data_IF_887684417111
#
_entry.id   IF_887684417111
#
_cell.length_a   1.000
_cell.length_b   1.000
_cell.length_c   1.000
_cell.angle_alpha   90.00
_cell.angle_beta   90.00
_cell.angle_gamma   90.00
#
_symmetry.space_group_name_H-M   'P 1'
#
loop_
_entity.id
_entity.type
_entity.pdbx_description
1 polymer ?
#
# COMPACT_ATOMS: atom_id res chain seq x y z
N UNK A 1 -36.19 28.71 27.52
CA UNK A 1 -35.64 27.65 26.85
C UNK A 1 -33.86 28.04 26.34
N UNK A 2 -32.85 26.80 26.49
CA UNK A 2 -31.61 27.36 26.05
C UNK A 2 -31.58 27.61 24.37
N UNK A 3 -30.96 28.59 24.37
CA UNK A 3 -30.42 28.79 23.15
C UNK A 3 -29.71 27.92 22.30
N UNK A 4 -29.85 26.98 21.38
CA UNK A 4 -29.43 25.79 20.60
C UNK A 4 -28.37 26.63 19.62
N UNK A 5 -27.13 26.49 20.27
CA UNK A 5 -25.65 26.82 19.15
C UNK A 5 -25.21 25.63 18.82
N UNK A 6 -25.04 25.45 17.33
CA UNK A 6 -24.21 24.13 16.47
C UNK A 6 -22.87 24.03 17.38
N UNK A 7 -22.39 23.52 17.12
CA UNK A 7 -21.03 22.70 16.94
C UNK A 7 -20.57 22.39 15.93
N UNK A 8 -19.40 22.85 15.86
CA UNK A 8 -18.94 22.95 14.30
C UNK A 8 -16.96 22.37 14.19
N UNK A 9 -16.75 20.95 13.39
CA UNK A 9 -15.63 20.69 13.19
C UNK A 9 -15.61 20.42 11.67
N UNK A 10 -13.86 20.93 11.65
CA UNK A 10 -13.96 20.58 10.28
C UNK A 10 -12.90 19.61 9.63
N UNK A 11 -12.94 18.62 8.89
CA UNK A 11 -12.04 17.60 9.18
C UNK A 11 -12.10 16.85 7.66
N UNK A 12 -10.65 17.54 7.03
CA UNK A 12 -9.89 17.47 6.12
C UNK A 12 -10.98 17.81 4.68
N UNK A 13 -12.08 17.26 4.17
CA UNK A 13 -12.69 18.38 3.07
C UNK A 13 -13.96 17.83 3.40
N UNK A 14 -14.45 17.59 4.73
CA UNK A 14 -15.52 17.45 5.14
C UNK A 14 -16.15 18.40 6.11
N UNK A 15 -17.15 18.96 6.61
CA UNK A 15 -17.23 19.80 7.39
C UNK A 15 -18.77 19.55 8.50
N UNK A 16 -18.41 19.20 9.51
CA UNK A 16 -19.87 18.49 10.59
C UNK A 16 -19.81 19.89 11.40
N UNK A 17 -21.76 19.50 11.25
CA UNK A 17 -22.16 21.04 12.06
C UNK A 17 -22.99 19.92 12.66
N UNK A 18 -23.24 19.87 14.68
CA UNK A 18 -23.64 19.34 15.49
C UNK A 18 -24.70 20.57 15.79
N UNK A 19 -25.83 20.34 15.80
CA UNK A 19 -27.05 21.32 17.18
C UNK A 19 -27.39 19.96 17.82
N UNK A 20 -27.33 20.68 19.32
CA UNK A 20 -27.72 19.66 20.72
C UNK A 20 -29.42 20.36 20.92
N UNK A 21 -29.85 19.15 20.82
CA UNK A 21 -31.02 19.27 21.06
C UNK A 21 -31.85 18.85 23.02
N UNK A 22 -31.55 20.12 23.61
CA UNK A 22 -31.64 19.57 25.05
C UNK A 22 -33.31 19.52 25.13
N UNK A 23 -33.86 18.01 25.52
CA UNK A 23 -35.30 18.04 26.00
C UNK A 23 -36.22 18.26 24.67
N UNK A 24 -36.01 18.20 23.41
CA UNK A 24 -36.37 18.51 22.43
C UNK A 24 -36.19 16.97 21.58
N UNK A 25 -36.96 15.91 20.90
CA UNK A 25 -36.53 14.84 19.67
C UNK A 25 -36.51 15.76 18.55
N UNK A 26 -35.68 15.11 17.74
CA UNK A 26 -35.61 15.72 16.17
C UNK A 26 -36.77 15.22 15.33
N UNK A 27 -37.96 14.66 15.85
CA UNK A 27 -39.02 14.69 15.28
C UNK A 27 -40.12 16.33 15.31
N UNK A 28 -39.60 16.41 16.40
CA UNK A 28 -40.40 17.99 16.58
C UNK A 28 -39.62 19.21 16.01
N UNK A 29 -38.24 18.86 15.54
CA UNK A 29 -37.42 19.65 15.50
C UNK A 29 -37.36 20.35 13.70
N UNK A 30 -37.19 21.66 13.51
CA UNK A 30 -36.92 22.23 12.08
C UNK A 30 -35.94 22.88 11.73
N UNK A 31 -34.84 22.46 11.49
CA UNK A 31 -33.54 23.19 10.84
C UNK A 31 -33.85 23.43 9.30
N UNK A 32 -32.82 24.56 9.13
CA UNK A 32 -32.86 25.58 8.04
C UNK A 32 -31.52 25.59 8.00
N UNK A 33 -30.52 25.55 7.04
CA UNK A 33 -29.67 26.60 6.29
C UNK A 33 -29.64 26.76 5.39
N UNK A 34 -29.21 28.17 5.25
CA UNK A 34 -28.85 29.01 4.37
C UNK A 34 -27.69 29.33 3.76
N UNK A 35 -27.20 29.53 2.51
CA UNK A 35 -26.14 29.95 1.86
C UNK A 35 -26.52 31.16 1.75
N UNK A 36 -26.02 32.55 1.49
CA UNK A 36 -26.28 33.74 1.19
C UNK A 36 -27.97 33.80 1.31
N UNK A 37 -28.82 33.75 0.19
CA UNK A 37 -30.89 33.62 0.30
C UNK A 37 -31.21 32.17 0.08
N UNK A 38 -30.00 31.18 -0.68
CA UNK A 38 -30.90 30.06 -0.86
C UNK A 38 -30.86 28.95 0.22
N UNK A 39 -31.56 27.96 0.56
CA UNK A 39 -31.43 27.19 1.63
C UNK A 39 -31.28 25.91 0.79
N UNK A 40 -29.95 25.41 1.39
CA UNK A 40 -29.44 24.53 1.18
C UNK A 40 -29.66 23.15 1.57
N UNK A 41 -30.38 23.46 2.53
CA UNK A 41 -30.94 21.78 3.30
C UNK A 41 -32.23 22.68 4.09
N UNK A 42 -32.84 21.43 4.67
CA UNK A 42 -34.29 21.55 5.53
C UNK A 42 -34.23 20.21 5.93
N UNK A 43 -34.22 20.40 7.55
CA UNK A 43 -34.70 18.92 8.28
C UNK A 43 -35.80 19.12 8.84
N UNK A 44 -36.54 18.22 8.84
CA UNK A 44 -37.94 18.10 9.23
C UNK A 44 -39.08 16.64 9.56
N UNK A 45 -39.16 16.27 10.81
CA UNK A 45 -39.69 15.05 10.77
C UNK A 45 -38.46 14.08 10.96
N UNK A 46 -37.34 14.24 11.92
CA UNK A 46 -36.68 13.34 11.36
C UNK A 46 -35.65 13.11 9.71
N UNK A 47 -36.13 13.83 8.88
CA UNK A 47 -35.50 13.81 7.74
C UNK A 47 -34.84 14.99 6.89
N UNK A 48 -34.20 14.79 6.35
CA UNK A 48 -33.30 15.82 5.08
C UNK A 48 -33.78 15.63 3.83
N UNK A 49 -33.82 17.28 3.76
CA UNK A 49 -35.06 17.27 2.42
C UNK A 49 -33.70 18.72 1.92
N UNK A 50 -33.32 18.21 0.86
CA UNK A 50 -32.42 18.80 0.29
C UNK A 50 -32.99 20.47 -0.67
N UNK A 51 -32.09 21.26 -0.43
CA UNK A 51 -32.62 22.41 -1.23
C UNK A 51 -32.27 22.96 -2.78
N UNK A 52 -32.52 23.87 -3.24
CA UNK A 52 -31.98 24.19 -4.51
C UNK A 52 -30.61 23.85 -5.19
N UNK A 53 -29.93 23.89 -4.38
CA UNK A 53 -28.41 22.98 -4.38
C UNK A 53 -28.26 21.68 -4.16
N UNK A 54 -29.26 20.56 -5.17
CA UNK A 54 -29.27 19.80 -5.12
C UNK A 54 -28.45 18.45 -4.87
N UNK A 55 -27.58 18.40 -4.21
CA UNK A 55 -26.13 17.90 -3.82
C UNK A 55 -26.55 16.75 -2.55
N UNK A 56 -26.15 15.57 -3.37
CA UNK A 56 -25.86 14.09 -2.52
C UNK A 56 -24.74 14.17 -1.26
N UNK A 57 -23.67 15.59 -1.45
CA UNK A 57 -22.99 15.80 -0.40
C UNK A 57 -23.35 15.81 1.14
N UNK A 58 -24.51 16.89 1.47
CA UNK A 58 -25.48 16.80 2.94
C UNK A 58 -26.12 14.92 3.07
N UNK A 59 -25.39 14.74 4.41
CA UNK A 59 -25.49 13.61 5.28
C UNK A 59 -26.56 14.10 6.42
N UNK A 60 -27.06 13.41 7.20
CA UNK A 60 -26.89 13.63 9.11
C UNK A 60 -27.77 12.43 9.32
N UNK A 61 -27.07 12.48 10.77
CA UNK A 61 -27.16 11.54 11.26
C UNK A 61 -27.97 12.41 12.73
N UNK A 62 -28.85 11.12 13.39
CA UNK A 62 -29.69 11.65 14.70
C UNK A 62 -29.44 10.34 16.19
N UNK A 63 -28.54 11.40 16.50
CA UNK A 63 -28.22 11.19 18.15
C UNK A 63 -29.16 11.27 19.18
N UNK A 64 -29.16 10.59 20.25
CA UNK A 64 -30.19 11.04 21.71
C UNK A 64 -29.77 12.44 22.18
N UNK A 65 -30.43 13.52 21.69
CA UNK A 65 -29.99 14.52 22.20
C UNK A 65 -29.29 15.74 21.08
N UNK A 66 -28.71 15.45 19.95
CA UNK A 66 -28.63 15.70 18.88
C UNK A 66 -28.76 15.51 17.61
N UNK A 67 -28.67 16.54 16.28
CA UNK A 67 -28.86 16.31 14.65
C UNK A 67 -27.62 16.79 14.57
N UNK A 68 -26.72 15.98 13.73
CA UNK A 68 -25.42 16.49 12.70
C UNK A 68 -25.53 16.57 11.76
N UNK A 69 -25.04 17.48 10.93
CA UNK A 69 -24.92 17.19 9.18
C UNK A 69 -23.59 17.35 8.70
N UNK A 70 -23.43 16.73 7.94
CA UNK A 70 -22.04 16.24 7.19
C UNK A 70 -22.35 16.88 6.00
N UNK A 71 -21.63 17.79 5.44
CA UNK A 71 -21.28 18.34 4.14
C UNK A 71 -19.87 17.75 3.31
N UNK A 72 -20.05 16.65 2.83
CA UNK A 72 -18.94 15.80 1.96
C UNK A 72 -17.92 16.39 0.83
N UNK A 73 -17.11 16.31 0.68
CA UNK A 73 -16.22 16.78 -0.23
C UNK A 73 -16.40 18.48 -0.87
N UNK A 74 -16.86 19.12 0.17
CA UNK A 74 -16.29 20.41 0.46
C UNK A 74 -15.34 20.90 -0.67
N UNK A 75 -15.58 22.00 -1.76
CA UNK A 75 -14.82 22.35 -2.74
C UNK A 75 -14.91 23.95 -2.51
N UNK A 76 -14.10 24.35 -3.51
CA UNK A 76 -14.44 26.33 -2.80
C UNK A 76 -15.45 26.95 -3.67
N UNK A 77 -16.38 26.25 -3.99
CA UNK A 77 -17.46 26.55 -4.30
C UNK A 77 -18.71 26.50 -3.36
N UNK A 78 -18.43 25.69 -2.05
CA UNK A 78 -19.22 25.74 -0.75
C UNK A 78 -18.74 26.63 0.66
N UNK A 79 -17.77 27.29 -0.23
CA UNK A 79 -16.97 28.12 0.68
C UNK A 79 -18.14 29.31 0.49
N UNK A 80 -18.35 30.12 1.95
CA UNK A 80 -19.04 31.09 1.80
C UNK A 80 -19.91 30.97 3.25
N UNK A 81 -20.58 32.22 3.84
CA UNK A 81 -21.20 32.50 5.25
C UNK A 81 -22.87 31.73 4.99
N UNK A 82 -22.91 30.11 5.93
CA UNK A 82 -23.86 29.68 6.08
C UNK A 82 -24.98 30.42 7.36
N UNK A 83 -26.23 30.34 7.48
CA UNK A 83 -27.15 31.11 8.30
C UNK A 83 -27.92 30.08 8.59
N UNK A 84 -28.19 29.86 10.10
CA UNK A 84 -29.16 28.89 10.73
C UNK A 84 -30.56 29.05 10.93
N UNK A 85 -31.18 28.63 10.38
CA UNK A 85 -32.88 28.65 11.37
C UNK A 85 -33.30 27.92 12.05
N UNK A 86 -33.68 27.91 13.29
CA UNK A 86 -33.91 26.50 13.82
C UNK A 86 -35.45 26.78 14.70
N UNK A 87 -36.19 25.93 14.82
CA UNK A 87 -37.11 25.64 15.33
C UNK A 87 -37.66 24.88 16.56
N UNK A 88 -37.89 25.19 17.53
CA UNK A 88 -37.73 23.54 18.35
C UNK A 88 -39.30 23.02 18.30
N UNK A 89 -40.25 23.66 18.01
CA UNK A 89 -41.53 23.48 18.53
C UNK A 89 -42.43 23.95 17.34
N UNK A 90 -43.07 23.09 16.81
CA UNK A 90 -44.69 23.62 16.23
C UNK A 90 -44.70 24.76 16.59
N UNK A 91 -44.65 26.02 16.29
CA UNK A 91 -45.64 27.08 16.40
C UNK A 91 -44.47 28.25 16.51
N UNK A 92 -43.57 27.76 17.13
CA UNK A 92 -42.38 28.68 17.82
C UNK A 92 -41.77 29.89 16.73
N UNK A 93 -41.64 30.73 17.15
CA UNK A 93 -40.52 31.71 15.99
C UNK A 93 -39.30 30.83 15.75
N UNK A 94 -38.49 30.79 14.50
CA UNK A 94 -37.54 30.35 14.09
C UNK A 94 -36.11 31.12 14.75
N UNK A 95 -35.36 30.54 15.71
CA UNK A 95 -33.85 31.20 16.10
C UNK A 95 -33.22 31.09 14.89
N UNK A 96 -32.92 32.11 14.57
CA UNK A 96 -31.40 32.94 13.79
C UNK A 96 -30.15 32.72 14.58
N UNK A 97 -29.51 31.65 14.31
CA UNK A 97 -28.31 31.60 14.89
C UNK A 97 -27.16 31.71 13.02
N UNK A 98 -26.53 33.39 13.90
CA UNK A 98 -25.69 34.07 12.50
C UNK A 98 -24.56 33.38 12.68
N UNK A 99 -23.53 33.39 11.09
CA UNK A 99 -22.40 32.70 10.98
C UNK A 99 -21.01 31.72 11.51
N UNK A 100 -20.85 31.25 10.82
CA UNK A 100 -20.87 29.74 11.03
C UNK A 100 -18.83 29.79 10.52
N UNK A 101 -18.21 30.92 9.49
CA UNK A 101 -17.30 30.69 9.12
C UNK A 101 -16.10 31.51 9.58
N UNK A 102 -15.26 30.81 9.97
CA UNK A 102 -13.12 31.31 9.94
C UNK A 102 -12.66 29.63 10.02
N UNK A 103 -13.34 28.61 10.11
CA UNK A 103 -12.64 27.32 10.04
C UNK A 103 -11.61 26.42 9.22
N UNK A 104 -12.22 27.23 7.58
CA UNK A 104 -11.05 26.32 6.88
C UNK A 104 -10.24 27.13 6.62
N UNK A 105 -9.68 28.39 6.76
CA UNK A 105 -8.48 29.24 6.54
C UNK A 105 -7.33 28.84 7.10
N UNK A 106 -7.56 28.61 8.29
CA UNK A 106 -6.48 27.63 9.69
C UNK A 106 -5.59 26.84 8.93
N UNK A 107 -6.42 25.80 8.67
CA UNK A 107 -6.15 24.25 8.32
C UNK A 107 -4.77 24.44 7.22
N UNK A 108 -5.32 25.32 5.98
CA UNK A 108 -4.57 25.47 5.08
C UNK A 108 -2.83 26.44 5.54
N UNK A 109 -2.80 26.96 6.21
CA UNK A 109 -1.65 27.83 6.79
C UNK A 109 -0.81 26.55 7.74
N UNK A 110 -1.35 26.16 8.28
CA UNK A 110 -0.64 25.51 9.57
C UNK A 110 0.01 24.33 8.59
N UNK A 111 -0.79 23.69 7.33
CA UNK A 111 0.06 22.73 6.54
C UNK A 111 0.55 23.24 5.57
N UNK A 112 0.83 24.37 4.94
CA UNK A 112 2.06 24.87 4.11
C UNK A 112 3.05 25.40 4.98
N UNK A 113 2.98 25.79 6.62
CA UNK A 113 4.53 25.60 7.36
C UNK A 113 5.45 24.72 7.77
N UNK A 114 4.53 23.23 7.33
CA UNK A 114 5.45 22.41 8.00
C UNK A 114 6.22 21.50 7.22
N UNK A 115 6.17 22.13 5.37
CA UNK A 115 7.05 21.51 4.27
C UNK A 115 7.93 22.83 4.05
N UNK A 116 9.36 22.95 4.89
CA UNK A 116 10.61 23.11 3.98
C UNK A 116 10.77 22.59 2.90
N UNK A 117 11.28 22.87 1.50
CA UNK A 117 11.16 22.24 0.53
C UNK A 117 12.51 21.90 0.29
N UNK A 118 13.03 20.57 0.07
CA UNK A 118 14.43 19.94 -0.40
C UNK A 118 14.07 20.20 -2.00
N UNK A 119 15.36 20.93 -2.54
CA UNK A 119 15.39 21.57 -4.16
C UNK A 119 15.04 20.22 -5.19
N UNK A 120 14.16 19.90 -5.85
CA UNK A 120 14.54 18.99 -6.95
C UNK A 120 14.40 19.91 -8.58
N UNK A 121 15.74 19.39 -9.39
CA UNK A 121 15.25 20.15 -10.82
C UNK A 121 14.20 19.68 -11.83
N UNK A 122 13.75 20.22 -12.50
CA UNK A 122 12.76 19.87 -13.79
C UNK A 122 12.96 18.56 -14.23
N UNK A 123 12.85 17.79 -14.36
CA UNK A 123 12.61 16.53 -14.84
C UNK A 123 10.98 16.54 -16.11
N UNK A 124 11.33 16.35 -17.47
CA UNK A 124 10.90 16.51 -18.70
C UNK A 124 9.65 15.94 -18.99
N UNK A 125 8.86 16.77 -19.10
CA UNK A 125 7.54 16.00 -20.12
C UNK A 125 7.44 14.28 -20.86
N UNK A 126 7.08 13.33 -20.31
CA UNK A 126 6.83 12.35 -21.30
C UNK A 126 5.89 12.25 -21.13
N UNK A 127 4.91 12.27 -22.07
CA UNK A 127 3.69 11.86 -22.77
C UNK A 127 3.38 10.68 -22.63
N UNK A 128 2.63 9.77 -22.24
CA UNK A 128 2.07 8.42 -22.19
C UNK A 128 1.12 7.83 -22.10
N UNK A 129 -0.27 7.56 -23.36
CA UNK A 129 -1.57 7.76 -23.27
C UNK A 129 -1.28 6.05 -22.66
N UNK A 130 -1.86 5.37 -21.48
CA UNK A 130 -3.16 4.49 -20.87
C UNK A 130 -3.91 5.20 -20.14
N UNK A 131 -5.28 4.94 -19.75
CA UNK A 131 -5.94 5.05 -18.99
C UNK A 131 -5.57 4.28 -17.41
N UNK A 132 -4.73 4.65 -16.79
CA UNK A 132 -4.46 3.70 -15.88
C UNK A 132 -5.24 3.61 -14.60
N UNK A 133 -6.12 2.43 -14.65
CA UNK A 133 -6.99 2.23 -13.66
C UNK A 133 -6.69 2.57 -12.32
N UNK A 134 -7.22 3.06 -11.15
CA UNK A 134 -7.26 3.22 -9.96
C UNK A 134 -7.79 2.27 -9.02
N UNK A 135 -6.62 0.96 -8.58
CA UNK A 135 -7.55 -0.34 -7.60
C UNK A 135 -7.13 0.03 -6.40
N UNK A 136 -7.93 0.08 -5.67
CA UNK A 136 -8.15 0.31 -4.11
C UNK A 136 -8.20 -1.00 -3.42
N UNK A 137 -7.49 -1.07 -2.50
CA UNK A 137 -8.13 -2.26 -1.45
C UNK A 137 -8.63 -1.42 -0.35
N UNK A 138 -9.60 -2.89 0.37
CA UNK A 138 -9.89 -2.07 1.88
C UNK A 138 -10.33 -3.15 3.02
N UNK A 139 -9.53 -2.36 4.01
CA UNK A 139 -9.06 -3.32 4.96
C UNK A 139 -10.09 -3.06 6.42
N UNK A 140 -10.62 -3.93 7.15
CA UNK A 140 -11.55 -3.22 8.22
C UNK A 140 -11.07 -3.74 9.54
N UNK A 141 -10.52 -3.39 10.12
CA UNK A 141 -9.87 -3.80 11.52
C UNK A 141 -10.64 -3.47 12.58
N UNK A 142 -11.98 -4.15 12.26
CA UNK A 142 -12.95 -4.15 13.40
C UNK A 142 -14.09 -4.07 12.91
N UNK A 143 -15.56 -3.76 14.23
CA UNK A 143 -16.71 -3.09 13.17
C UNK A 143 -16.65 -1.73 13.07
N UNK A 144 -16.90 -1.77 11.74
CA UNK A 144 -17.32 -0.06 10.94
C UNK A 144 -18.87 -0.12 10.25
N UNK A 145 -19.64 -0.57 10.54
CA UNK A 145 -21.05 -0.42 10.36
C UNK A 145 -21.07 -0.27 8.96
N UNK A 146 -20.61 -0.88 7.70
CA UNK A 146 -20.90 -0.17 6.66
C UNK A 146 -20.07 0.93 6.20
N UNK A 147 -19.35 1.80 7.07
CA UNK A 147 -18.73 2.70 6.38
C UNK A 147 -18.13 3.01 5.33
N UNK A 148 -17.22 1.69 5.65
CA UNK A 148 -16.56 1.33 4.39
C UNK A 148 -17.28 1.09 3.07
N UNK A 149 -18.37 1.05 2.49
CA UNK A 149 -19.05 0.73 1.57
C UNK A 149 -19.66 2.32 1.29
N UNK A 150 -19.83 3.20 2.22
CA UNK A 150 -19.72 4.88 2.38
C UNK A 150 -18.96 5.87 1.43
N UNK A 151 -17.71 5.21 2.14
CA UNK A 151 -16.46 5.84 1.59
C UNK A 151 -16.12 5.48 0.49
N UNK A 152 -16.14 4.38 0.13
CA UNK A 152 -15.56 3.64 -1.37
C UNK A 152 -16.95 4.76 -2.52
N UNK A 153 -18.23 5.21 -2.30
CA UNK A 153 -18.89 5.59 -2.94
C UNK A 153 -18.93 7.04 -2.96
N UNK A 154 -18.54 7.29 -2.26
CA UNK A 154 -17.58 9.30 -2.58
C UNK A 154 -15.96 8.85 -3.15
N UNK A 155 -15.43 8.02 -3.40
CA UNK A 155 -14.44 7.87 -3.69
C UNK A 155 -14.51 7.50 -5.38
N UNK A 156 -14.96 7.17 -5.60
CA UNK A 156 -15.80 6.54 -6.90
C UNK A 156 -16.20 7.55 -7.59
N UNK A 157 -17.09 8.80 -6.71
CA UNK A 157 -17.58 10.06 -7.21
C UNK A 157 -16.37 10.43 -8.14
N UNK A 158 -15.36 10.76 -7.55
CA UNK A 158 -13.93 11.60 -7.36
C UNK A 158 -13.03 10.79 -8.06
N UNK A 159 -12.82 9.45 -8.57
CA UNK A 159 -12.15 9.24 -9.43
C UNK A 159 -12.73 8.15 -10.33
N UNK A 160 -12.65 8.55 -11.54
CA UNK A 160 -13.69 7.63 -12.81
C UNK A 160 -13.12 5.98 -12.78
N UNK A 161 -11.66 6.06 -12.90
CA UNK A 161 -11.80 4.94 -12.66
C UNK A 161 -11.07 4.04 -12.00
N UNK A 162 -11.86 4.12 -10.84
CA UNK A 162 -11.30 3.45 -9.51
C UNK A 162 -12.05 2.04 -9.33
N UNK A 163 -10.93 1.17 -9.11
CA UNK A 163 -12.07 -0.42 -8.87
C UNK A 163 -10.67 -0.62 -7.68
N UNK A 164 -12.17 -1.58 -7.29
CA UNK A 164 -11.97 -2.41 -6.06
C UNK A 164 -11.69 -3.55 -5.85
N UNK A 165 -10.13 -4.30 -5.44
CA UNK A 165 -9.25 -5.30 -5.75
C UNK A 165 -9.57 -6.36 -4.12
N UNK A 166 -9.68 -7.81 -4.55
CA UNK A 166 -9.87 -8.39 -3.74
C UNK A 166 -8.66 -8.45 -2.61
N UNK A 167 -7.08 -8.15 -3.67
CA UNK A 167 -5.77 -8.54 -2.50
C UNK A 167 -5.46 -7.10 -3.03
N UNK A 168 -4.36 -7.22 -1.58
CA UNK A 168 -3.72 -6.03 -1.52
C UNK A 168 -2.41 -6.07 -2.43
N UNK A 169 -2.32 -7.00 -3.40
CA UNK A 169 -1.25 -6.98 -4.45
C UNK A 169 -1.62 -6.23 -5.86
N UNK A 170 -3.05 -6.37 -6.21
CA UNK A 170 -3.67 -6.06 -7.75
C UNK A 170 -4.13 -4.30 -7.43
N UNK A 171 -3.34 -3.76 -5.74
CA UNK A 171 -3.93 -2.30 -5.55
C UNK A 171 -2.67 -1.58 -5.81
N UNK A 172 -2.98 -0.30 -6.50
CA UNK A 172 -2.25 1.18 -5.93
C UNK A 172 -2.24 1.33 -5.06
N UNK A 173 -3.70 1.56 -4.01
CA UNK A 173 -3.42 2.07 -2.98
C UNK A 173 -4.19 1.04 -1.70
N UNK A 174 -3.90 1.09 -0.36
CA UNK A 174 -4.61 0.40 0.25
C UNK A 174 -4.84 1.33 1.76
N UNK A 175 -6.59 1.35 1.80
CA UNK A 175 -7.22 1.82 2.88
C UNK A 175 -7.44 0.63 4.05
N UNK A 176 -7.07 1.00 5.14
CA UNK A 176 -7.33 1.17 6.34
C UNK A 176 -8.13 1.32 7.33
N UNK A 177 -9.36 0.94 7.51
CA UNK A 177 -10.35 1.15 8.52
C UNK A 177 -9.84 0.95 10.04
N UNK A 178 -9.23 1.49 10.90
CA UNK A 178 -8.83 1.60 12.21
C UNK A 178 -9.72 2.45 13.33
N UNK A 179 -10.78 1.29 13.78
CA UNK A 179 -11.45 2.36 14.95
C UNK A 179 -10.65 2.44 16.14
N UNK A 180 -10.53 3.36 16.53
CA UNK A 180 -9.69 3.15 18.25
C UNK A 180 -10.47 3.31 18.96
N UNK A 181 -10.47 1.95 19.13
CA UNK A 181 -10.82 1.42 20.85
C UNK A 181 -10.09 1.46 22.45
N UNK A 182 -8.94 1.43 22.01
CA UNK A 182 -7.77 1.66 23.28
C UNK A 182 -7.18 2.81 22.91
N UNK A 183 -5.53 2.35 22.63
CA UNK A 183 -4.83 3.69 22.51
C UNK A 183 -4.34 3.90 20.78
N UNK A 184 -4.45 4.83 20.21
CA UNK A 184 -4.15 5.43 19.07
C UNK A 184 -3.21 4.73 18.42
N UNK A 185 -2.07 4.52 18.86
CA UNK A 185 -1.05 4.33 18.44
C UNK A 185 -1.36 2.10 18.35
N UNK A 186 -1.45 1.76 19.54
CA UNK A 186 -2.15 -0.35 19.64
C UNK A 186 -2.98 -0.23 18.39
N UNK A 187 -3.73 0.60 18.50
CA UNK A 187 -5.33 0.41 17.38
C UNK A 187 -4.56 0.15 16.02
N UNK A 188 -3.52 1.34 15.85
CA UNK A 188 -2.74 1.88 14.31
C UNK A 188 -1.95 0.40 13.94
N UNK A 189 -1.39 -0.16 15.20
CA UNK A 189 -0.14 -0.99 14.80
C UNK A 189 -1.01 -2.46 14.58
N UNK A 190 -2.10 -2.81 15.27
CA UNK A 190 -2.77 -3.53 14.99
C UNK A 190 -3.87 -3.79 13.74
N UNK A 191 -3.91 -2.58 13.42
CA UNK A 191 -4.84 -2.52 12.07
C UNK A 191 -3.56 -2.50 10.70
N UNK A 192 -2.14 -1.79 11.34
CA UNK A 192 -1.07 -2.35 10.06
C UNK A 192 -0.56 -3.71 9.94
N UNK A 193 -0.92 -4.17 10.79
CA UNK A 193 -1.25 -5.60 10.83
C UNK A 193 -2.16 -6.59 10.39
N UNK A 194 -3.09 -6.30 10.09
CA UNK A 194 -3.97 -6.73 9.18
C UNK A 194 -3.38 -6.60 7.51
N UNK A 195 -2.90 -5.28 7.38
CA UNK A 195 -2.27 -5.87 5.89
C UNK A 195 -1.49 -6.40 5.84
N UNK A 196 -1.36 -7.75 4.96
CA UNK A 196 -1.52 -8.87 4.30
C UNK A 196 -1.23 -8.48 3.06
N UNK A 197 -0.12 -7.51 2.66
CA UNK A 197 0.72 -7.40 1.12
C UNK A 197 1.04 -9.30 1.50
N UNK A 198 0.54 -9.77 0.50
CA UNK A 198 1.13 -11.02 -0.22
C UNK A 198 2.76 -11.02 0.45
N UNK A 199 3.61 -11.83 0.76
CA UNK A 199 4.85 -11.80 1.87
C UNK A 199 5.82 -11.11 1.14
N UNK A 200 5.94 -9.44 1.06
CA UNK A 200 6.37 -8.67 -0.17
C UNK A 200 7.25 -9.81 -1.47
N UNK A 201 6.45 -9.77 -2.08
CA UNK A 201 6.30 -10.58 -3.04
C UNK A 201 8.55 -10.74 -3.04
N UNK A 202 8.94 -11.73 -2.89
CA UNK A 202 10.20 -11.79 -2.49
C UNK A 202 11.23 -11.29 -3.61
N UNK A 203 11.57 -10.41 -4.01
CA UNK A 203 12.47 -10.00 -4.56
C UNK A 203 13.72 -10.49 -4.93
N UNK A 204 14.12 -10.59 -6.15
CA UNK A 204 15.39 -11.47 -6.19
C UNK A 204 16.22 -10.64 -7.55
N UNK A 205 17.44 -10.11 -7.28
CA UNK A 205 17.92 -9.45 -8.11
C UNK A 205 19.13 -10.41 -8.71
N UNK A 206 19.44 -10.25 -10.10
CA UNK A 206 20.55 -11.19 -10.89
C UNK A 206 21.84 -9.85 -11.15
N UNK A 207 23.15 -10.53 -10.69
CA UNK A 207 24.36 -9.57 -11.00
C UNK A 207 25.11 -10.55 -12.02
N UNK A 208 25.49 -10.64 -12.81
CA UNK A 208 26.21 -11.34 -13.99
C UNK A 208 27.59 -10.27 -13.88
N UNK A 209 28.57 -11.33 -13.52
CA UNK A 209 29.89 -11.10 -13.17
C UNK A 209 30.78 -11.48 -14.74
N UNK A 210 30.62 -11.17 -15.96
CA UNK A 210 31.77 -11.32 -17.01
C UNK A 210 30.65 -12.36 -18.16
N UNK A 211 31.72 -13.52 -18.92
CA UNK A 211 30.56 -13.91 -20.09
C UNK A 211 30.67 -15.52 -19.27
N UNK A 212 28.96 -15.60 -19.38
CA UNK A 212 28.39 -17.20 -18.88
C UNK A 212 27.21 -17.77 -20.32
N UNK A 213 27.57 -17.37 -21.64
CA UNK A 213 26.99 -17.75 -22.27
C UNK A 213 25.67 -18.13 -22.30
N UNK A 214 24.64 -17.47 -22.01
CA UNK A 214 23.24 -17.51 -21.25
C UNK A 214 22.70 -18.70 -20.74
N UNK A 215 23.72 -18.90 -19.88
CA UNK A 215 23.51 -19.70 -18.40
C UNK A 215 22.77 -19.16 -17.17
N UNK A 216 22.89 -17.90 -17.50
CA UNK A 216 22.22 -17.20 -16.35
C UNK A 216 20.67 -17.02 -16.50
N UNK A 217 20.24 -17.32 -17.76
CA UNK A 217 18.62 -17.01 -18.22
C UNK A 217 18.05 -18.79 -17.80
N UNK A 218 18.55 -19.80 -17.74
CA UNK A 218 18.29 -21.22 -17.80
C UNK A 218 18.58 -21.35 -16.19
N UNK A 219 19.55 -20.59 -15.35
CA UNK A 219 19.77 -20.75 -14.09
C UNK A 219 18.21 -19.96 -13.41
N UNK A 220 18.30 -18.68 -13.95
CA UNK A 220 16.95 -17.81 -13.67
C UNK A 220 15.92 -18.65 -13.85
N UNK A 221 15.63 -19.25 -14.81
CA UNK A 221 14.66 -19.88 -15.64
C UNK A 221 14.19 -21.27 -14.35
N UNK A 222 15.06 -21.75 -13.64
CA UNK A 222 15.00 -23.10 -13.02
C UNK A 222 14.58 -22.62 -11.47
N UNK A 223 15.41 -21.72 -11.61
CA UNK A 223 14.69 -20.56 -9.82
C UNK A 223 13.08 -20.65 -9.73
N UNK A 224 12.93 -19.74 -10.60
CA UNK A 224 11.47 -19.34 -10.77
C UNK A 224 10.77 -20.19 -11.07
N UNK A 225 10.84 -21.50 -11.88
CA UNK A 225 9.82 -22.22 -11.32
C UNK A 225 9.66 -23.13 -10.62
N UNK A 226 10.61 -23.13 -9.84
CA UNK A 226 10.80 -24.08 -8.07
C UNK A 226 10.01 -23.41 -7.18
N UNK A 227 10.33 -21.23 -6.98
CA UNK A 227 9.91 -20.90 -6.25
C UNK A 227 8.36 -19.83 -6.54
N UNK A 228 7.51 -20.09 -6.24
CA UNK A 228 6.77 -19.36 -6.51
C UNK A 228 6.02 -17.40 -6.30
N UNK A 229 7.12 -17.31 -5.11
CA UNK A 229 6.83 -15.97 -4.66
C UNK A 229 7.95 -15.09 -4.98
N UNK A 230 8.90 -15.58 -6.00
CA UNK A 230 9.98 -14.75 -6.28
C UNK A 230 9.35 -13.96 -7.29
N UNK A 231 9.75 -12.74 -7.31
CA UNK A 231 9.66 -11.54 -8.35
C UNK A 231 11.07 -10.80 -8.75
N UNK A 232 11.25 -10.96 -9.84
CA UNK A 232 12.64 -10.17 -10.13
C UNK A 232 12.56 -8.95 -10.29
N UNK A 233 13.48 -8.16 -9.68
CA UNK A 233 13.75 -6.67 -9.94
C UNK A 233 15.18 -6.03 -10.39
N UNK A 234 14.92 -5.20 -11.10
CA UNK A 234 16.33 -4.72 -11.23
C UNK A 234 17.09 -4.12 -10.29
N UNK A 235 16.61 -3.34 -9.21
CA UNK A 235 17.30 -2.65 -8.18
C UNK A 235 17.65 -3.75 -7.07
N UNK A 236 19.00 -3.64 -7.07
CA UNK A 236 19.65 -3.94 -5.84
C UNK A 236 18.97 -3.64 -4.28
N UNK A 237 18.99 -2.46 -4.34
CA UNK A 237 18.71 -2.00 -2.76
C UNK A 237 17.34 -2.46 -2.35
N UNK A 238 16.22 -2.77 -3.59
CA UNK A 238 14.66 -2.91 -2.87
C UNK A 238 14.67 -4.87 -3.40
N UNK A 239 15.81 -5.07 -3.35
CA UNK A 239 15.67 -7.15 -3.64
C UNK A 239 15.77 -7.54 -2.02
N UNK A 240 15.25 -8.67 -1.80
CA UNK A 240 15.51 -9.60 -0.47
C UNK A 240 16.47 -10.61 -0.76
N UNK A 241 16.53 -10.97 -2.29
CA UNK A 241 17.50 -12.02 -2.23
C UNK A 241 18.61 -11.53 -3.55
N UNK A 242 19.75 -11.63 -3.50
CA UNK A 242 20.63 -11.31 -4.48
C UNK A 242 21.26 -12.65 -5.10
N UNK A 243 21.20 -12.94 -6.51
CA UNK A 243 22.09 -13.81 -6.87
C UNK A 243 23.33 -13.52 -7.89
N UNK A 244 24.65 -14.09 -7.47
CA UNK A 244 25.48 -13.59 -8.26
C UNK A 244 26.16 -14.48 -8.95
N UNK A 245 26.23 -14.47 -10.48
CA UNK A 245 26.81 -15.32 -10.92
C UNK A 245 28.19 -15.13 -10.98
N UNK A 246 29.40 -16.27 -10.96
CA UNK A 246 30.78 -16.04 -10.72
C UNK A 246 31.18 -17.19 -11.55
N UNK A 247 31.34 -16.68 -12.76
CA UNK A 247 32.27 -17.93 -13.49
C UNK A 247 33.86 -17.67 -13.28
N UNK A 248 33.99 -19.24 -13.03
CA UNK A 248 35.76 -19.61 -12.57
C UNK A 248 36.59 -19.33 -14.01
N UNK A 249 37.45 -18.10 -14.17
CA UNK A 249 38.09 -17.87 -14.83
C UNK A 249 39.58 -18.04 -14.30
N UNK A 250 40.09 -18.20 -13.22
CA UNK A 250 41.10 -17.98 -12.66
C UNK A 250 40.89 -19.57 -11.83
N UNK A 251 40.48 -19.19 -10.65
CA UNK A 251 40.86 -20.37 -9.77
C UNK A 251 39.32 -20.25 -8.58
N UNK A 252 38.57 -20.92 -8.14
CA UNK A 252 37.09 -20.48 -7.65
C UNK A 252 37.45 -19.78 -6.24
N UNK A 253 38.53 -20.23 -5.17
CA UNK A 253 38.84 -19.27 -4.63
C UNK A 253 38.72 -17.78 -5.01
N UNK A 254 39.45 -17.65 -5.69
CA UNK A 254 40.14 -16.01 -6.18
C UNK A 254 38.89 -15.43 -6.48
N UNK A 255 37.97 -16.35 -7.46
CA UNK A 255 36.74 -15.38 -8.49
C UNK A 255 35.94 -15.12 -7.08
N UNK A 256 35.63 -16.22 -6.19
CA UNK A 256 34.54 -16.54 -5.66
C UNK A 256 34.83 -14.57 -4.44
N UNK A 257 36.19 -14.90 -3.93
CA UNK A 257 36.59 -13.08 -3.12
C UNK A 257 36.71 -12.32 -3.91
N UNK A 258 36.66 -12.15 -4.92
CA UNK A 258 36.45 -10.94 -6.03
C UNK A 258 34.77 -10.77 -6.24
N UNK A 259 34.15 -11.75 -6.44
CA UNK A 259 32.67 -11.39 -6.89
C UNK A 259 32.28 -10.81 -5.58
N UNK A 260 32.53 -11.43 -4.03
CA UNK A 260 32.02 -11.15 -2.53
C UNK A 260 33.24 -9.58 -2.39
N UNK A 261 33.82 -9.25 -2.75
CA UNK A 261 34.62 -7.85 -2.81
C UNK A 261 33.26 -6.73 -3.22
N UNK A 262 32.58 -7.15 -4.62
CA UNK A 262 32.12 -6.60 -5.33
C UNK A 262 30.24 -6.39 -4.87
N UNK A 263 30.23 -6.68 -3.91
CA UNK A 263 29.20 -6.44 -2.76
C UNK A 263 28.91 -5.40 -2.52
N UNK A 264 28.11 -3.93 -2.56
CA UNK A 264 27.71 -3.05 -2.16
C UNK A 264 27.13 -2.69 -0.95
N UNK A 265 25.86 -3.47 -0.94
CA UNK A 265 25.00 -3.28 0.34
C UNK A 265 25.55 -4.15 1.33
N UNK A 266 24.33 -4.35 2.51
CA UNK A 266 25.20 -5.19 4.06
C UNK A 266 24.98 -6.46 4.21
N UNK A 267 26.25 -7.03 3.27
CA UNK A 267 25.29 -8.70 3.69
C UNK A 267 24.38 -8.60 4.63
N UNK A 268 23.81 -9.07 5.79
CA UNK A 268 23.16 -9.45 6.31
C UNK A 268 21.46 -8.55 6.35
N UNK A 269 21.36 -7.94 5.81
CA UNK A 269 20.27 -7.49 5.18
C UNK A 269 19.62 -8.15 4.01
N UNK A 270 20.65 -8.96 3.61
CA UNK A 270 19.65 -9.93 2.45
C UNK A 270 20.87 -11.23 2.32
N UNK A 271 19.90 -12.38 1.54
CA UNK A 271 20.35 -13.54 1.40
C UNK A 271 20.97 -13.71 0.09
N UNK A 272 22.14 -14.10 -0.44
CA UNK A 272 23.13 -14.04 -1.07
C UNK A 272 23.27 -15.42 -1.52
N UNK A 273 22.79 -15.43 -2.88
CA UNK A 273 23.45 -16.64 -3.46
C UNK A 273 24.77 -16.49 -4.53
N UNK A 274 25.40 -17.59 -4.73
CA UNK A 274 26.81 -17.29 -5.44
C UNK A 274 27.06 -18.72 -6.23
N UNK A 275 26.05 -18.45 -7.42
CA UNK A 275 26.32 -19.04 -8.67
C UNK A 275 27.82 -19.23 -9.02
N UNK A 276 28.14 -20.52 -8.89
CA UNK A 276 29.71 -20.77 -8.95
C UNK A 276 29.46 -21.52 -10.28
N UNK A 277 30.89 -20.88 -11.57
CA UNK A 277 30.21 -21.64 -12.81
C UNK A 277 31.44 -22.01 -13.51
N UNK A 278 31.70 -22.77 -13.29
CA UNK A 278 32.83 -24.20 -13.93
C UNK A 278 32.85 -24.34 -15.33
N UNK A 279 33.18 -23.74 -15.79
CA UNK A 279 33.83 -23.95 -17.30
C UNK A 279 33.78 -25.41 -17.78
N UNK A 280 33.19 -26.33 -18.14
CA UNK A 280 33.65 -27.68 -18.27
C UNK A 280 32.30 -28.90 -19.65
N UNK A 281 32.73 -29.18 -20.39
CA UNK A 281 32.36 -30.10 -21.19
C UNK A 281 31.76 -31.59 -20.41
N UNK A 282 32.26 -31.97 -19.52
CA UNK A 282 32.01 -33.24 -18.43
C UNK A 282 30.96 -32.92 -17.56
N UNK A 283 30.42 -33.82 -18.05
CA UNK A 283 28.82 -33.43 -16.73
C UNK A 283 29.42 -33.86 -15.39
N UNK A 284 30.01 -35.25 -15.34
CA UNK A 284 30.36 -35.77 -13.73
C UNK A 284 31.58 -35.37 -13.45
N UNK A 285 32.38 -33.65 -13.93
CA UNK A 285 33.41 -33.55 -13.33
C UNK A 285 33.10 -33.47 -11.80
N UNK A 286 34.37 -34.02 -11.11
CA UNK A 286 34.37 -33.86 -9.67
C UNK A 286 34.91 -32.64 -9.23
N UNK A 287 34.84 -31.61 -8.03
CA UNK A 287 34.90 -30.27 -7.84
C UNK A 287 34.65 -30.22 -6.48
N UNK A 288 35.75 -29.82 -5.86
CA UNK A 288 35.21 -29.27 -4.31
C UNK A 288 34.17 -28.39 -3.84
N UNK A 289 33.40 -28.41 -2.97
CA UNK A 289 32.37 -27.60 -2.50
C UNK A 289 32.86 -26.05 -2.35
N UNK A 290 32.34 -25.02 -3.39
CA UNK A 290 32.91 -23.57 -3.31
C UNK A 290 32.16 -23.23 -1.88
N UNK A 291 31.18 -23.89 -1.71
CA UNK A 291 30.74 -23.47 -0.17
C UNK A 291 31.63 -23.30 0.96
N UNK A 292 32.51 -23.93 1.04
CA UNK A 292 33.39 -24.14 2.28
C UNK A 292 34.64 -22.44 2.16
N UNK A 293 34.43 -21.58 0.96
CA UNK A 293 35.22 -20.21 0.66
C UNK A 293 34.04 -19.39 1.15
N UNK A 294 33.28 -19.51 1.57
CA UNK A 294 32.17 -18.70 2.41
C UNK A 294 32.09 -18.84 3.96
N UNK A 295 32.22 -17.84 4.47
CA UNK A 295 31.98 -17.50 5.87
C UNK A 295 30.64 -17.16 6.54
N UNK A 296 30.07 -16.46 5.80
CA UNK A 296 28.70 -15.89 6.25
C UNK A 296 27.44 -16.78 5.97
N UNK A 297 26.45 -17.07 7.49
CA UNK A 297 25.53 -17.41 7.44
C UNK A 297 24.56 -17.62 6.04
N UNK A 298 24.38 -16.15 6.02
CA UNK A 298 23.40 -15.49 4.61
C UNK A 298 23.76 -15.46 3.49
N UNK A 299 25.03 -16.22 2.91
CA UNK A 299 25.52 -16.19 2.11
C UNK A 299 25.95 -17.78 1.42
N UNK A 300 25.24 -18.37 0.61
CA UNK A 300 25.47 -19.74 0.13
C UNK A 300 25.86 -19.88 -1.25
N UNK A 301 27.62 -20.39 -1.28
CA UNK A 301 27.76 -20.64 -2.74
C UNK A 301 27.20 -22.11 -2.92
N UNK A 302 27.38 -22.02 -4.61
CA UNK A 302 26.67 -23.43 -5.58
C UNK A 302 27.62 -23.60 -6.53
N UNK A 303 27.95 -24.32 -6.90
CA UNK A 303 28.93 -25.31 -8.25
C UNK A 303 28.12 -25.42 -9.11
N UNK A 304 27.85 -24.59 -10.30
CA UNK A 304 27.14 -24.88 -11.68
C UNK A 304 28.07 -25.27 -13.00
N UNK A 305 28.07 -26.42 -13.45
CA UNK A 305 28.51 -27.02 -14.64
C UNK A 305 27.65 -25.94 -15.89
N UNK A 306 28.93 -25.30 -17.06
CA UNK A 306 28.74 -24.86 -18.01
C UNK A 306 29.38 -24.75 -19.16
N UNK A 307 29.10 -24.61 -20.14
CA UNK A 307 30.15 -24.58 -21.83
C UNK A 307 29.48 -24.16 -22.73
N UNK A 308 30.56 -23.06 -23.32
CA UNK A 308 30.71 -21.93 -24.12
C UNK A 308 29.17 -22.16 -25.05
N UNK A 309 29.30 -23.71 -25.73
CA UNK A 309 27.85 -23.88 -26.60
C UNK A 309 26.15 -24.20 -26.55
N UNK A 310 26.45 -24.84 -25.28
CA UNK A 310 25.76 -25.44 -24.34
C UNK A 310 25.05 -24.48 -23.36
N UNK A 311 25.77 -23.59 -22.99
CA UNK A 311 25.14 -22.72 -21.71
C UNK A 311 25.46 -23.53 -20.54
N UNK A 312 24.63 -24.02 -19.88
CA UNK A 312 24.38 -24.90 -18.19
C UNK A 312 24.14 -25.99 -18.88
N UNK A 313 24.87 -26.95 -18.38
CA UNK A 313 25.01 -28.49 -18.58
C UNK A 313 23.59 -28.88 -17.73
N UNK A 314 22.72 -29.94 -19.02
CA UNK A 314 22.01 -30.81 -18.44
C UNK A 314 22.05 -31.92 -17.86
N UNK A 315 22.69 -31.91 -16.12
CA UNK A 315 23.65 -32.91 -15.86
C UNK A 315 23.19 -33.09 -13.93
N UNK A 316 23.20 -34.12 -13.31
CA UNK A 316 22.33 -34.57 -12.07
C UNK A 316 22.81 -33.25 -11.02
N UNK A 317 24.24 -32.87 -11.34
CA UNK A 317 25.11 -31.50 -10.50
C UNK A 317 24.46 -30.85 -10.48
N UNK A 318 23.66 -29.95 -11.70
CA UNK A 318 23.40 -28.51 -12.26
C UNK A 318 21.38 -28.66 -11.09
N UNK A 319 20.80 -30.09 -11.51
CA UNK A 319 19.75 -30.13 -10.75
C UNK A 319 19.82 -30.27 -9.37
N UNK A 320 20.59 -30.54 -8.81
CA UNK A 320 20.88 -30.78 -7.30
C UNK A 320 21.19 -29.76 -6.90
N UNK A 321 21.95 -28.66 -7.60
CA UNK A 321 22.70 -27.26 -7.24
C UNK A 321 21.44 -26.86 -7.36
N UNK A 322 20.42 -27.17 -8.31
CA UNK A 322 19.57 -25.99 -8.26
C UNK A 322 18.46 -26.53 -6.91
N UNK A 323 18.16 -27.48 -6.94
CA UNK A 323 17.96 -28.00 -5.61
C UNK A 323 18.07 -27.14 -4.04
N UNK A 324 19.41 -27.53 -4.08
CA UNK A 324 20.20 -26.70 -2.60
C UNK A 324 20.15 -25.65 -2.37
N UNK A 325 20.03 -24.69 -3.96
CA UNK A 325 19.77 -23.16 -3.54
C UNK A 325 18.27 -23.49 -3.00
N UNK A 326 17.05 -23.79 -3.73
CA UNK A 326 15.64 -23.80 -3.77
C UNK A 326 15.17 -24.10 -1.73
N UNK A 327 15.87 -25.57 -1.44
CA UNK A 327 15.70 -25.66 0.05
C UNK A 327 16.68 -24.87 0.81
N UNK A 328 18.08 -24.00 0.53
CA UNK A 328 18.09 -23.71 1.36
C UNK A 328 17.83 -22.34 1.73
N UNK A 329 17.51 -21.46 0.36
CA UNK A 329 16.39 -20.09 0.13
C UNK A 329 15.24 -20.26 1.35
N UNK A 330 14.20 -21.71 0.78
CA UNK A 330 13.50 -22.01 1.81
C UNK A 330 13.77 -21.76 3.27
N UNK A 331 14.72 -22.41 4.02
CA UNK A 331 14.43 -22.60 5.50
C UNK A 331 15.52 -20.83 5.50
N UNK A 332 15.91 -20.62 4.71
CA UNK A 332 16.71 -19.21 5.60
C UNK A 332 16.15 -18.13 5.30
N UNK A 333 15.06 -17.72 4.69
CA UNK A 333 14.14 -17.04 4.51
C UNK A 333 13.01 -17.10 5.74
N UNK A 334 12.65 -18.51 6.17
CA UNK A 334 11.95 -18.51 7.44
C UNK A 334 12.65 -18.17 8.28
N UNK A 335 13.78 -18.31 8.57
CA UNK A 335 14.81 -17.75 9.72
C UNK A 335 14.97 -16.20 9.84
N UNK A 336 14.53 -15.79 8.55
CA UNK A 336 14.61 -13.89 8.62
C UNK A 336 12.82 -13.83 8.91
N UNK A 337 11.86 -14.28 8.72
CA UNK A 337 10.60 -13.92 8.97
C UNK A 337 9.85 -13.86 7.15
N UNK A 338 10.48 -14.35 6.28
CA UNK A 338 9.72 -14.46 5.01
C UNK A 338 9.52 -15.91 5.05
N UNK A 339 8.47 -15.65 4.37
CA UNK A 339 7.97 -17.22 3.37
C UNK A 339 8.28 -16.94 2.36
N UNK A 340 8.71 -18.35 2.05
CA UNK A 340 8.64 -19.23 0.14
C UNK A 340 8.52 -20.47 0.48
N UNK A 341 7.66 -20.77 -0.75
CA UNK A 341 6.30 -21.51 -1.54
C UNK A 341 7.59 -22.34 -2.46
N UNK A 342 6.97 -23.62 -2.21
CA UNK A 342 7.73 -24.20 -3.78
C UNK A 342 6.88 -24.36 -4.48
N UNK A 343 7.33 -24.22 -5.70
CA UNK A 343 6.04 -24.34 -6.68
C UNK A 343 5.69 -26.33 -6.56
N UNK A 344 4.51 -26.11 -6.52
CA UNK A 344 4.09 -27.71 -6.41
C UNK A 344 4.39 -28.31 -8.22
N UNK A 345 4.86 -29.70 -8.34
CA UNK A 345 5.11 -30.01 -9.63
C UNK A 345 3.78 -29.84 -10.71
N UNK A 346 3.47 -29.65 -11.33
CA UNK A 346 2.21 -29.87 -11.89
C UNK A 346 2.04 -31.13 -12.68
N UNK A 347 1.00 -31.93 -12.48
CA UNK A 347 0.82 -33.34 -12.64
C UNK A 347 1.45 -33.28 -14.06
N UNK A 348 2.18 -34.09 -14.65
CA UNK A 348 2.69 -34.30 -15.91
C UNK A 348 1.36 -34.61 -16.92
N UNK A 349 0.76 -34.34 -17.37
CA UNK A 349 -0.03 -35.00 -17.93
C UNK A 349 0.51 -36.35 -19.14
#
# INVERSE_FOLDING_TARGET
MGQVYPKFSVEAQSVCIVYPLPQVTAEDVDIRLFREKECVIFFKKNRLIHGCEGSSKWSHTTEQGSVTFFLNNVTFLEHGDYLSQVRLSPGDNPIEVTKIFHALQQSENEFKRKRVPAKTEPMEHRESGASDAVNVHLISNGKIFGFENQFLLNLRSRIEDLKVTQDVEDSNIVVIFCPVVSRAGTDIDAALAQIKYPPDAVKVHFISNGKIFGSEKQIIHNLLSRIEDLKVTQDVEDSNIVVIFCPVVSRAGTDIDAALAQIKYPPENKLTVLAVLHHTFDPEKTLADSNNYVQQKNILAVDFLFYEDKGLLDCQKNSNATDKTVNWLIEQAHETGITLHRKSKSPSN
#
